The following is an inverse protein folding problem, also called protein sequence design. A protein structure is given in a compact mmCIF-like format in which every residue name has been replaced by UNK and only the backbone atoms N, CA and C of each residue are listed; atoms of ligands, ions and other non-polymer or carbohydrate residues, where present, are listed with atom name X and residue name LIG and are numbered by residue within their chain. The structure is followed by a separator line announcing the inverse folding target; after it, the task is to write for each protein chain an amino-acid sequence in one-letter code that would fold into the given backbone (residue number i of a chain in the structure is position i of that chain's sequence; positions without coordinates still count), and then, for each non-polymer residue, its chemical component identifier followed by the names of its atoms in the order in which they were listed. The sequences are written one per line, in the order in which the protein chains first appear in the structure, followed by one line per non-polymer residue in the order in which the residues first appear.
data_IF_031460537985
#
_entry.id   IF_031460537985
#
_cell.length_a   1.000
_cell.length_b   1.000
_cell.length_c   1.000
_cell.angle_alpha   90.00
_cell.angle_beta   90.00
_cell.angle_gamma   90.00
#
_symmetry.space_group_name_H-M   'P 1'
#
loop_
_entity.id
_entity.type
_entity.pdbx_description
1 polymer ?
#
# COMPACT_ATOMS: atom_id res chain seq x y z
N UNK A 1 14.15 19.74 -6.44
CA UNK A 1 13.35 18.53 -5.85
C UNK A 1 13.34 17.65 -4.99
N UNK A 2 14.90 17.38 -4.94
CA UNK A 2 15.55 16.24 -3.96
C UNK A 2 15.45 17.27 -2.36
N UNK A 3 15.75 18.11 -2.10
CA UNK A 3 15.63 19.27 -1.52
C UNK A 3 14.47 19.50 -0.58
N UNK A 4 13.50 19.69 -1.16
CA UNK A 4 12.05 20.16 -1.13
C UNK A 4 11.84 18.24 -0.51
N UNK A 5 11.68 17.05 -1.15
CA UNK A 5 11.19 16.12 -0.88
C UNK A 5 11.96 15.66 0.36
N UNK A 6 13.35 15.74 0.69
CA UNK A 6 13.77 15.77 2.08
C UNK A 6 13.21 16.50 3.13
N UNK A 7 13.23 17.79 2.67
CA UNK A 7 12.33 18.74 4.14
C UNK A 7 10.88 17.95 4.16
N UNK A 8 10.03 17.55 3.25
CA UNK A 8 8.89 17.04 3.91
C UNK A 8 8.75 15.64 4.02
N UNK A 9 9.54 14.70 4.16
CA UNK A 9 10.26 13.35 4.93
C UNK A 9 10.38 13.56 6.16
N UNK A 10 11.63 14.65 5.98
CA UNK A 10 11.84 15.28 7.27
C UNK A 10 10.54 15.77 8.16
N UNK A 11 9.63 16.72 7.93
CA UNK A 11 8.76 17.02 8.57
C UNK A 11 7.68 15.99 9.13
N UNK A 12 7.41 14.80 8.12
CA UNK A 12 6.49 14.23 8.26
C UNK A 12 7.32 13.34 9.06
N UNK A 13 8.22 12.71 9.14
CA UNK A 13 8.96 11.89 10.41
C UNK A 13 9.32 12.77 11.90
N UNK A 14 9.66 13.67 11.40
CA UNK A 14 9.69 14.27 13.06
C UNK A 14 8.39 14.79 14.09
N UNK A 15 7.39 15.10 13.24
CA UNK A 15 5.96 15.52 13.68
C UNK A 15 5.69 13.99 14.30
N UNK A 16 5.49 13.08 12.86
CA UNK A 16 4.21 12.08 13.39
C UNK A 16 4.63 10.57 13.36
N UNK A 17 6.45 10.20 13.12
CA UNK A 17 6.55 9.31 13.29
C UNK A 17 6.30 8.08 12.83
N UNK A 18 5.81 7.84 11.09
CA UNK A 18 4.78 7.26 10.60
C UNK A 18 5.12 5.48 10.67
N UNK A 19 4.55 4.49 10.87
CA UNK A 19 4.92 3.26 11.01
C UNK A 19 5.33 2.82 9.35
N UNK A 20 4.66 3.37 8.75
CA UNK A 20 5.19 3.31 7.36
C UNK A 20 5.10 4.10 6.32
N UNK A 21 6.36 4.11 5.24
CA UNK A 21 6.20 4.95 4.88
C UNK A 21 6.58 4.55 3.50
N UNK A 22 5.04 4.51 2.50
CA UNK A 22 4.73 3.88 1.56
C UNK A 22 5.36 4.82 0.12
N UNK A 23 6.57 4.50 -0.15
CA UNK A 23 6.87 5.94 -1.52
C UNK A 23 6.66 5.18 -3.05
N UNK A 24 6.18 6.53 -3.57
CA UNK A 24 6.05 5.61 -4.94
C UNK A 24 6.97 6.86 -6.13
N UNK A 25 6.90 6.80 -7.37
CA UNK A 25 7.65 7.89 -7.96
C UNK A 25 8.57 7.55 -8.15
N UNK A 26 9.60 6.77 -8.35
CA UNK A 26 10.82 6.66 -8.09
C UNK A 26 10.90 6.85 -10.10
N UNK A 27 10.32 6.23 -10.73
CA UNK A 27 10.71 6.85 -12.72
C UNK A 27 10.48 8.41 -12.49
N UNK A 28 10.30 9.43 -11.60
CA UNK A 28 10.29 10.80 -12.13
C UNK A 28 11.52 11.14 -11.60
N UNK A 29 13.04 10.20 -12.01
CA UNK A 29 14.26 10.41 -12.11
C UNK A 29 14.24 10.96 -13.36
N UNK A 30 13.31 10.55 -14.07
CA UNK A 30 13.62 11.06 -15.77
C UNK A 30 14.12 10.28 -16.67
N UNK A 31 14.89 9.36 -16.25
CA UNK A 31 15.65 8.51 -17.30
C UNK A 31 15.62 7.17 -16.04
N UNK A 32 14.95 6.05 -17.10
CA UNK A 32 14.95 4.64 -16.27
C UNK A 32 13.67 4.21 -15.43
N UNK A 33 14.21 3.23 -15.00
CA UNK A 33 13.11 2.68 -13.68
C UNK A 33 13.44 3.19 -12.74
N UNK A 34 12.44 2.63 -11.59
CA UNK A 34 12.50 3.11 -10.17
C UNK A 34 13.81 3.14 -9.65
N UNK A 35 14.71 1.82 -10.12
CA UNK A 35 15.90 1.72 -9.71
C UNK A 35 16.97 2.71 -10.31
N UNK A 36 16.53 3.59 -11.21
CA UNK A 36 17.39 4.23 -11.67
C UNK A 36 17.41 5.84 -11.06
N UNK A 37 16.39 6.02 -9.88
CA UNK A 37 15.77 7.03 -9.00
C UNK A 37 16.81 6.93 -7.47
N UNK A 38 17.04 6.09 -7.03
CA UNK A 38 17.97 5.79 -5.84
C UNK A 38 19.17 7.04 -5.35
N UNK A 39 19.74 7.09 -6.66
CA UNK A 39 20.98 7.76 -6.23
C UNK A 39 20.75 9.33 -6.70
N UNK A 40 19.71 9.19 -7.42
CA UNK A 40 18.58 10.83 -7.73
C UNK A 40 18.01 11.25 -5.98
N UNK A 41 17.76 10.54 -5.40
CA UNK A 41 17.00 10.81 -4.05
C UNK A 41 18.00 10.41 -2.85
N UNK A 42 19.02 9.77 -3.19
CA UNK A 42 19.82 9.43 -1.87
C UNK A 42 18.68 8.39 -1.07
N UNK A 43 17.79 7.15 -1.44
CA UNK A 43 17.42 6.56 -0.85
C UNK A 43 17.53 5.78 0.33
N UNK A 44 18.90 5.87 0.78
CA UNK A 44 19.62 5.09 1.84
C UNK A 44 19.86 6.64 3.15
N UNK A 45 19.89 7.52 2.70
CA UNK A 45 19.91 9.11 3.70
C UNK A 45 18.97 8.93 4.10
N UNK A 46 17.54 8.81 2.70
CA UNK A 46 16.36 9.17 3.63
C UNK A 46 15.62 8.05 4.55
N UNK A 47 16.15 6.52 4.62
CA UNK A 47 15.78 5.29 5.15
C UNK A 47 16.64 5.62 6.34
N UNK A 48 17.98 6.10 6.55
CA UNK A 48 18.25 6.60 7.74
C UNK A 48 17.70 7.64 8.71
N UNK A 49 17.99 9.15 7.76
CA UNK A 49 16.78 9.63 8.88
C UNK A 49 15.70 9.23 9.04
N UNK A 50 14.82 8.34 8.41
CA UNK A 50 13.03 8.21 8.74
C UNK A 50 13.26 7.17 10.40
N UNK A 51 14.09 6.35 9.79
CA UNK A 51 15.03 5.40 11.41
C UNK A 51 15.54 6.15 12.21
N UNK A 52 15.66 7.35 12.62
CA UNK A 52 16.84 7.95 13.90
C UNK A 52 15.47 8.51 14.34
N UNK A 53 14.03 8.82 13.92
CA UNK A 53 13.02 8.52 14.10
C UNK A 53 12.02 7.52 15.13
N UNK A 54 11.94 6.71 13.76
CA UNK A 54 10.70 5.42 14.40
C UNK A 54 12.44 4.19 13.81
N UNK A 55 12.75 3.86 14.61
CA UNK A 55 13.77 2.70 14.22
C UNK A 55 12.83 1.47 13.52
N UNK A 56 11.60 1.31 13.50
CA UNK A 56 10.78 0.11 13.18
C UNK A 56 9.83 0.95 11.82
N UNK A 57 9.69 1.82 11.58
CA UNK A 57 9.20 2.26 10.57
C UNK A 57 9.68 1.25 9.33
N UNK A 58 8.14 0.95 8.27
CA UNK A 58 8.60 0.09 7.03
C UNK A 58 8.32 0.35 6.22
N UNK A 59 9.56 0.56 4.53
CA UNK A 59 9.35 1.22 3.90
C UNK A 59 9.04 0.18 2.76
N UNK A 60 8.05 0.45 2.01
CA UNK A 60 8.09 0.30 0.36
C UNK A 60 9.26 -0.09 -0.67
N UNK A 61 9.55 -0.66 -1.72
CA UNK A 61 10.87 -0.77 -2.57
C UNK A 61 10.51 0.68 -3.34
N UNK A 62 9.63 1.42 -3.52
CA UNK A 62 9.40 2.40 -4.71
C UNK A 62 10.02 3.62 -4.60
N UNK A 63 10.75 3.87 -3.46
CA UNK A 63 12.39 4.63 -3.46
C UNK A 63 13.54 4.45 -4.14
N UNK A 64 13.84 2.87 -4.46
CA UNK A 64 14.53 2.20 -4.52
C UNK A 64 15.86 1.75 -3.69
N UNK A 65 15.20 2.04 -2.52
CA UNK A 65 15.46 1.30 -1.12
C UNK A 65 15.09 -0.35 -1.33
N UNK A 66 15.98 -1.13 -1.37
CA UNK A 66 15.27 -2.09 -1.00
C UNK A 66 13.74 -2.84 -0.23
N UNK A 67 13.34 -2.05 0.20
CA UNK A 67 12.07 -2.14 0.85
C UNK A 67 11.92 -3.00 2.29
N UNK A 68 11.31 -2.88 3.39
CA UNK A 68 11.20 -4.00 4.43
C UNK A 68 9.91 -5.13 4.04
N UNK A 69 9.38 -4.69 2.53
CA UNK A 69 8.45 -5.50 2.65
C UNK A 69 7.99 -5.27 0.59
N UNK A 70 7.71 -6.40 0.07
CA UNK A 70 7.59 -5.81 -1.53
C UNK A 70 6.10 -5.53 -1.82
N UNK A 71 5.52 -4.66 -3.04
CA UNK A 71 4.10 -4.53 -3.34
C UNK A 71 4.03 -4.88 -4.99
N UNK A 72 2.73 -5.41 -4.71
CA UNK A 72 2.15 -5.92 -6.43
C UNK A 72 1.14 -5.53 -6.08
N UNK A 73 1.09 -4.48 -7.60
CA UNK A 73 0.19 -3.66 -7.61
C UNK A 73 -1.39 -3.71 -8.28
N UNK A 74 -2.68 -3.51 -8.69
CA UNK A 74 -3.34 -3.79 -9.29
C UNK A 74 -4.71 -5.01 -9.03
N UNK A 75 -5.93 -4.76 -9.79
CA UNK A 75 -6.51 -5.65 -9.52
C UNK A 75 -6.45 -7.57 -9.64
N UNK A 76 -5.35 -7.80 -10.08
CA UNK A 76 -5.05 -8.96 -11.01
C UNK A 76 -5.39 -9.47 -9.89
N UNK A 77 -6.11 -10.75 -10.02
CA UNK A 77 -6.15 -11.81 -9.03
C UNK A 77 -4.14 -12.62 -8.79
N UNK A 78 -4.16 -12.64 -6.95
CA UNK A 78 -3.22 -13.18 -6.43
C UNK A 78 -3.46 -15.08 -6.37
N UNK A 79 -2.38 -15.37 -7.43
CA UNK A 79 -2.39 -16.70 -7.66
C UNK A 79 -0.66 -17.27 -7.54
N UNK A 80 -0.31 -18.45 -7.46
CA UNK A 80 0.78 -19.26 -7.35
C UNK A 80 0.94 -19.65 -5.87
N UNK A 81 2.24 -19.87 -5.76
CA UNK A 81 2.78 -20.39 -4.48
C UNK A 81 2.96 -19.39 -3.30
N UNK A 82 2.89 -19.64 -2.16
CA UNK A 82 3.05 -18.88 -0.96
C UNK A 82 4.40 -18.13 -1.50
N UNK A 83 4.58 -16.79 -0.89
CA UNK A 83 5.35 -15.85 -0.93
C UNK A 83 6.58 -15.77 0.35
N UNK A 84 7.98 -15.76 0.06
CA UNK A 84 8.56 -16.41 1.56
C UNK A 84 9.52 -14.98 1.96
N UNK A 85 8.72 -14.06 1.52
CA UNK A 85 9.19 -12.45 2.58
C UNK A 85 7.83 -11.70 2.66
N UNK A 86 8.12 -10.50 3.24
CA UNK A 86 6.55 -9.84 3.51
C UNK A 86 6.66 -8.87 2.14
N UNK A 87 5.67 -9.01 1.88
CA UNK A 87 4.37 -8.48 0.55
C UNK A 87 3.00 -7.82 1.19
N UNK A 88 2.71 -7.16 0.13
CA UNK A 88 1.30 -6.38 0.03
C UNK A 88 0.97 -6.09 -1.44
N UNK A 89 -0.11 -6.44 -1.32
CA UNK A 89 -1.31 -6.25 -2.71
C UNK A 89 -1.65 -5.10 -2.19
N UNK A 90 -1.62 -3.89 -3.40
CA UNK A 90 -2.43 -2.73 -3.61
C UNK A 90 -3.51 -3.00 -4.31
N UNK A 91 -4.33 -2.42 -4.51
CA UNK A 91 -5.59 -2.14 -5.58
C UNK A 91 -6.48 -0.70 -4.87
N UNK A 92 -7.17 -0.10 -6.16
CA UNK A 92 -8.55 0.58 -5.19
C UNK A 92 -9.40 0.18 -5.38
N UNK A 93 -10.49 -0.01 -4.83
CA UNK A 93 -12.08 -0.66 -4.51
C UNK A 93 -12.29 -0.10 -5.59
N UNK A 94 -12.45 1.25 -5.83
CA UNK A 94 -13.13 1.56 -7.72
C UNK A 94 -11.64 1.34 -8.81
N UNK A 95 -12.48 1.96 -10.18
CA UNK A 95 -11.46 2.00 -11.30
C UNK A 95 -9.94 2.71 -11.34
N UNK A 96 -9.92 3.62 -10.69
CA UNK A 96 -9.04 4.58 -10.48
C UNK A 96 -8.68 5.26 -8.83
N UNK A 97 -7.37 5.29 -8.65
CA UNK A 97 -6.53 5.53 -7.70
C UNK A 97 -7.32 6.91 -6.53
N UNK A 98 -7.77 7.87 -7.05
CA UNK A 98 -7.97 8.94 -6.88
C UNK A 98 -9.76 9.00 -7.14
N UNK A 99 -10.83 10.29 -7.39
CA UNK A 99 -11.62 10.17 -7.20
C UNK A 99 -12.76 10.23 -8.78
N UNK A 100 -13.37 9.81 -9.18
CA UNK A 100 -13.94 10.07 -10.17
C UNK A 100 -15.32 10.07 -10.29
N UNK A 101 -16.17 10.92 -10.77
CA UNK A 101 -17.96 10.86 -10.95
C UNK A 101 -18.27 9.64 -11.13
N UNK A 102 -18.98 8.71 -10.83
CA UNK A 102 -20.02 7.89 -11.64
C UNK A 102 -18.81 6.61 -11.81
N UNK A 103 -17.74 6.27 -10.58
CA UNK A 103 -17.07 5.48 -10.90
C UNK A 103 -17.81 3.85 -10.68
N UNK A 104 -16.77 2.97 -11.17
CA UNK A 104 -17.95 1.60 -10.74
C UNK A 104 -16.41 1.59 -9.66
N UNK A 105 -17.21 0.22 -8.84
CA UNK A 105 -16.70 -0.42 -7.30
C UNK A 105 -16.81 -1.48 -7.69
N UNK A 106 -15.60 -2.60 -6.92
CA UNK A 106 -15.83 -3.79 -6.94
C UNK A 106 -16.82 -4.66 -6.37
N UNK A 107 -17.08 -5.55 -6.15
CA UNK A 107 -18.12 -6.44 -5.36
C UNK A 107 -17.48 -7.12 -4.44
N UNK A 108 -18.05 -7.06 -3.58
CA UNK A 108 -17.81 -7.57 -1.90
C UNK A 108 -16.77 -8.55 -2.23
N UNK A 109 -17.68 -9.86 -3.14
CA UNK A 109 -17.04 -11.56 -3.51
C UNK A 109 -15.67 -11.08 -4.12
N UNK A 110 -15.87 -10.46 -4.44
CA UNK A 110 -14.30 -9.81 -5.25
C UNK A 110 -13.30 -9.36 -3.96
N UNK A 111 -13.65 -8.39 -3.27
CA UNK A 111 -13.03 -8.29 -2.32
C UNK A 111 -12.27 -8.92 -1.52
N UNK A 112 -13.38 -9.60 -0.97
CA UNK A 112 -13.13 -11.34 0.33
C UNK A 112 -12.10 -12.16 -0.91
N UNK A 113 -12.38 -12.64 -1.46
CA UNK A 113 -11.82 -13.37 -2.14
C UNK A 113 -9.94 -12.82 -2.69
N UNK A 114 -10.24 -11.79 -2.62
CA UNK A 114 -8.93 -10.88 -2.87
C UNK A 114 -7.99 -10.93 -1.49
N UNK A 115 -8.43 -10.76 -0.74
CA UNK A 115 -8.20 -10.74 0.74
C UNK A 115 -7.81 -12.19 1.16
N UNK A 116 -8.29 -12.98 0.70
CA UNK A 116 -8.24 -14.25 1.11
C UNK A 116 -6.86 -15.24 0.56
N UNK A 117 -6.44 -14.90 -1.13
CA UNK A 117 -6.21 -15.05 -1.51
C UNK A 117 -4.48 -14.63 -1.31
N UNK A 118 -5.01 -13.46 -0.66
CA UNK A 118 -3.54 -12.20 -0.57
C UNK A 118 -2.90 -12.87 1.06
N UNK A 119 -3.53 -12.94 1.64
CA UNK A 119 -3.50 -13.88 3.29
C UNK A 119 -3.43 -15.16 3.95
N UNK A 120 -3.48 -15.79 2.63
CA UNK A 120 -3.08 -17.49 2.16
C UNK A 120 -1.66 -17.50 1.41
N UNK A 121 -1.13 -16.66 0.56
CA UNK A 121 0.16 -16.45 0.73
C UNK A 121 1.15 -15.42 1.46
N UNK A 122 0.87 -15.01 2.61
CA UNK A 122 1.95 -14.64 3.71
C UNK A 122 1.66 -12.85 2.97
N UNK A 123 0.91 -12.43 2.28
CA UNK A 123 0.92 -10.73 2.13
C UNK A 123 -0.81 -10.11 2.70
N UNK A 124 -0.40 -9.04 2.60
CA UNK A 124 -1.30 -7.75 3.39
C UNK A 124 -2.44 -7.46 2.23
N UNK A 125 -3.26 -7.12 2.19
CA UNK A 125 -4.05 -5.69 1.12
C UNK A 125 -4.43 -5.06 1.59
N UNK A 126 -3.75 -3.85 1.18
CA UNK A 126 -4.25 -2.38 1.22
C UNK A 126 -5.16 -2.20 -0.01
N UNK A 127 -6.41 -1.65 0.65
CA UNK A 127 -7.38 -1.54 -0.12
C UNK A 127 -7.58 0.15 -0.39
N UNK A 128 -7.67 0.80 -1.57
CA UNK A 128 -7.72 2.61 -1.66
C UNK A 128 -9.05 2.68 -1.61
N UNK A 129 -9.15 3.68 -1.04
CA UNK A 129 -10.89 4.63 -0.96
C UNK A 129 -10.80 5.56 -1.73
N UNK A 130 -11.74 6.60 -2.28
CA UNK A 130 -11.33 7.73 -2.95
C UNK A 130 -12.11 8.80 -2.76
N UNK A 131 -11.61 9.39 -1.56
CA UNK A 131 -13.00 10.56 -1.45
C UNK A 131 -12.80 11.51 -2.11
N UNK A 132 -14.27 12.18 -2.05
CA UNK A 132 -14.42 13.67 -3.21
C UNK A 132 -13.61 14.66 -2.80
N UNK A 133 -14.04 15.53 -3.58
CA UNK A 133 -13.47 17.14 -3.38
C UNK A 133 -13.80 17.53 -2.15
N UNK A 134 -14.18 17.00 -1.79
CA UNK A 134 -14.81 17.60 0.05
C UNK A 134 -14.63 17.12 0.90
N UNK A 135 -13.88 15.93 0.78
CA UNK A 135 -13.25 15.28 1.89
C UNK A 135 -13.93 13.90 1.67
N UNK A 136 -15.17 13.71 1.06
CA UNK A 136 -16.26 12.70 1.60
C UNK A 136 -15.78 11.72 0.79
N UNK A 137 -15.83 10.30 1.57
CA UNK A 137 -16.15 8.91 0.46
C UNK A 137 -16.83 8.61 0.09
N UNK A 138 -17.27 8.38 -1.00
CA UNK A 138 -18.25 8.27 -1.82
C UNK A 138 -19.38 7.22 -0.82
N UNK A 139 -21.19 7.52 -0.94
CA UNK A 139 -21.52 6.08 -0.69
C UNK A 139 -22.08 4.86 -1.54
N UNK A 140 -21.44 5.09 -2.82
CA UNK A 140 -21.29 3.27 -3.13
C UNK A 140 -19.87 3.04 -2.99
N UNK A 141 -18.92 3.76 -2.70
CA UNK A 141 -17.73 3.26 -1.45
C UNK A 141 -18.03 2.81 -1.08
N UNK A 142 -18.54 3.23 0.03
CA UNK A 142 -18.97 2.62 1.61
C UNK A 142 -19.90 1.32 1.40
N UNK A 143 -21.33 1.38 1.06
CA UNK A 143 -21.84 0.15 0.43
C UNK A 143 -21.19 -0.99 0.03
N UNK A 144 -19.81 -0.31 -1.26
CA UNK A 144 -19.40 -1.50 -1.53
C UNK A 144 -18.25 -2.26 -0.18
N UNK A 145 -18.24 -1.56 0.93
CA UNK A 145 -17.17 -1.94 1.57
C UNK A 145 -17.90 -3.14 2.91
N UNK A 146 -19.56 -2.77 2.93
CA UNK A 146 -20.29 -3.32 3.99
C UNK A 146 -20.39 -5.14 3.95
N UNK A 147 -20.28 -5.68 2.96
CA UNK A 147 -19.82 -7.28 2.51
C UNK A 147 -18.77 -7.86 3.40
N UNK A 148 -17.69 -7.04 2.77
CA UNK A 148 -16.35 -7.55 2.76
C UNK A 148 -15.99 -6.99 4.53
N UNK A 149 -16.35 -5.90 5.01
CA UNK A 149 -16.71 -5.77 6.40
C UNK A 149 -17.66 -6.98 7.72
N UNK A 150 -18.72 -7.07 7.11
CA UNK A 150 -19.52 -7.93 7.96
C UNK A 150 -18.88 -9.46 7.26
N UNK A 151 -18.20 -10.33 6.77
CA UNK A 151 -17.66 -10.92 5.99
C UNK A 151 -16.09 -10.91 7.40
N UNK A 152 -15.55 -9.90 7.13
CA UNK A 152 -14.17 -9.99 8.76
C UNK A 152 -14.79 -9.96 9.96
N UNK A 153 -15.80 -9.47 10.53
CA UNK A 153 -16.37 -9.37 11.56
C UNK A 153 -16.85 -10.77 11.70
N UNK A 154 -17.02 -12.10 10.87
CA UNK A 154 -17.32 -13.02 11.57
C UNK A 154 -16.33 -14.27 11.01
N UNK A 155 -15.43 -13.87 10.24
CA UNK A 155 -14.27 -14.53 9.83
C UNK A 155 -12.93 -14.35 9.94
N UNK A 156 -12.70 -12.61 10.65
CA UNK A 156 -11.63 -12.22 10.61
C UNK A 156 -10.12 -12.86 11.60
N UNK A 157 -10.87 -13.81 12.44
CA UNK A 157 -10.06 -14.61 13.18
C UNK A 157 -9.03 -15.32 12.27
N UNK A 158 -9.27 -15.70 11.23
CA UNK A 158 -8.96 -16.71 10.00
C UNK A 158 -8.09 -15.51 9.23
N UNK A 159 -7.99 -14.39 9.18
CA UNK A 159 -6.95 -13.30 8.53
C UNK A 159 -5.69 -12.74 9.48
N UNK A 160 -5.85 -11.91 10.59
CA UNK A 160 -5.95 -11.59 11.38
C UNK A 160 -4.68 -12.39 11.84
N UNK A 161 -3.49 -12.05 12.64
CA UNK A 161 -2.28 -12.80 12.89
C UNK A 161 -2.09 -14.26 12.42
N UNK A 162 -2.91 -14.89 11.55
CA UNK A 162 -2.36 -16.16 10.77
C UNK A 162 -1.14 -15.78 9.77
N UNK A 163 -0.89 -17.07 9.94
CA UNK A 163 0.68 -17.19 8.05
C UNK A 163 -0.17 -18.50 7.63
N UNK A 164 0.78 -17.72 6.46
CA UNK A 164 0.19 -18.71 5.16
C UNK A 164 0.87 -20.36 5.88
N UNK A 165 -0.07 -21.38 5.48
CA UNK A 165 0.21 -22.64 5.66
C UNK A 165 0.68 -23.65 4.82
N UNK A 166 1.60 -24.32 5.24
CA UNK A 166 2.45 -25.39 4.22
C UNK A 166 1.57 -26.15 3.26
#
# INVERSE_FOLDING_TARGET
MKKQAWGQIHEICSQWKPDILWYDGGWLAHHGTDADAAPFWDAIGLARMARSYNPRVMMTPRSDYVGDFTCQEGPKPVTGPIVDHMWEKCFSLATSWGFIPGNTYKTGDFLIVSLINTASRGGNLLLNVDPDVNGRIPDEEREALVEPGDWMRRNGHSIRGTRAGA
#
